data_IF_445494196615
#
_entry.id   IF_445494196615
#
_cell.length_a   1.000
_cell.length_b   1.000
_cell.length_c   1.000
_cell.angle_alpha   90.00
_cell.angle_beta   90.00
_cell.angle_gamma   90.00
#
_symmetry.space_group_name_H-M   'P 1'
#
loop_
_entity.id
_entity.type
_entity.pdbx_description
1 polymer ?
#
# COMPACT_ATOMS: atom_id res chain seq x y z
N UNK A 1 22.21 31.62 -2.05
CA UNK A 1 21.47 31.44 -3.08
C UNK A 1 20.39 30.63 -2.43
N UNK A 2 19.03 31.13 -1.93
CA UNK A 2 18.15 30.48 -1.24
C UNK A 2 17.04 29.19 -1.37
N UNK A 3 16.78 28.61 -1.38
CA UNK A 3 16.02 27.15 -1.54
C UNK A 3 14.36 27.46 -2.18
N UNK A 4 13.90 29.00 -1.63
CA UNK A 4 12.35 29.41 -2.09
C UNK A 4 12.82 29.66 -3.59
N UNK A 5 13.81 29.45 -4.33
CA UNK A 5 13.77 30.09 -5.76
C UNK A 5 13.45 28.23 -6.56
N UNK A 6 14.11 27.63 -5.97
CA UNK A 6 13.75 26.39 -6.52
C UNK A 6 12.18 25.30 -6.40
N UNK A 7 11.54 26.17 -5.31
CA UNK A 7 10.55 25.83 -4.83
C UNK A 7 9.27 26.26 -5.81
N UNK A 8 9.43 27.78 -5.91
CA UNK A 8 8.72 28.46 -7.08
C UNK A 8 8.73 27.83 -8.46
N UNK A 9 9.88 27.95 -9.02
CA UNK A 9 10.25 27.37 -10.26
C UNK A 9 9.17 26.10 -10.77
N UNK A 10 9.52 24.73 -9.37
CA UNK A 10 8.63 23.78 -9.58
C UNK A 10 6.88 24.05 -9.64
N UNK A 11 6.72 24.61 -8.85
CA UNK A 11 5.31 25.43 -8.98
C UNK A 11 4.51 25.97 -10.30
N UNK A 12 5.72 26.47 -11.28
CA UNK A 12 5.63 27.42 -12.05
C UNK A 12 5.26 26.40 -13.62
N UNK A 13 6.76 25.52 -13.43
CA UNK A 13 6.60 24.75 -14.25
C UNK A 13 5.53 23.67 -14.72
N UNK A 14 4.33 23.48 -13.31
CA UNK A 14 3.48 22.44 -13.66
C UNK A 14 2.09 23.18 -13.84
N UNK A 15 2.04 24.73 -14.14
CA UNK A 15 0.58 25.25 -14.67
C UNK A 15 0.57 25.36 -16.07
N UNK A 16 1.38 25.08 -17.50
CA UNK A 16 1.02 25.02 -18.54
C UNK A 16 0.32 23.73 -18.76
N UNK A 17 -0.72 23.34 -19.11
CA UNK A 17 -1.71 22.71 -19.83
C UNK A 17 -2.09 21.35 -18.73
N UNK A 18 -2.89 21.86 -17.69
CA UNK A 18 -3.54 20.66 -17.29
C UNK A 18 -4.97 21.08 -17.44
N UNK A 19 -5.61 19.79 -18.90
CA UNK A 19 -6.77 19.51 -19.40
C UNK A 19 -7.26 19.17 -18.48
N UNK A 20 -8.19 19.33 -17.43
CA UNK A 20 -9.04 18.67 -16.48
C UNK A 20 -9.81 18.25 -17.55
N UNK A 21 -10.28 18.01 -18.88
CA UNK A 21 -11.39 17.64 -19.67
C UNK A 21 -11.16 15.91 -19.64
N UNK A 22 -9.68 15.67 -19.43
CA UNK A 22 -9.55 13.65 -19.44
C UNK A 22 -9.81 13.31 -18.21
N UNK A 23 -10.18 12.20 -18.47
CA UNK A 23 -9.95 11.12 -17.29
C UNK A 23 -9.03 10.97 -17.22
N UNK A 24 -8.27 10.49 -15.13
CA UNK A 24 -7.65 10.20 -15.27
C UNK A 24 -7.27 8.62 -15.62
N UNK A 25 -6.09 8.71 -16.63
CA UNK A 25 -5.70 7.41 -16.76
C UNK A 25 -4.48 7.17 -16.28
N UNK A 26 -4.73 5.70 -16.03
CA UNK A 26 -3.32 4.89 -15.23
C UNK A 26 -1.96 4.88 -15.86
N UNK A 27 -1.75 5.22 -17.02
CA UNK A 27 -0.57 5.48 -17.93
C UNK A 27 -0.19 6.72 -17.38
N UNK A 28 -1.05 8.14 -17.45
CA UNK A 28 -0.79 9.03 -16.30
C UNK A 28 -0.42 9.19 -15.34
N UNK A 29 -1.31 8.14 -14.37
CA UNK A 29 -1.04 8.30 -12.95
C UNK A 29 0.47 7.24 -12.60
N UNK A 30 0.91 6.16 -13.33
CA UNK A 30 1.99 5.90 -13.84
C UNK A 30 3.41 6.92 -13.90
N UNK A 31 3.15 7.85 -15.01
CA UNK A 31 4.05 8.50 -15.45
C UNK A 31 4.32 9.97 -14.25
N UNK A 32 3.58 10.37 -13.68
CA UNK A 32 3.34 11.64 -13.02
C UNK A 32 3.84 11.22 -11.57
N UNK A 33 3.84 10.57 -10.92
CA UNK A 33 4.28 9.42 -9.78
C UNK A 33 5.57 8.46 -9.35
N UNK A 34 6.10 8.54 -10.86
CA UNK A 34 6.89 7.65 -11.12
C UNK A 34 6.63 6.39 -10.45
N UNK A 35 5.67 5.53 -10.98
CA UNK A 35 5.27 4.01 -10.52
C UNK A 35 5.77 3.56 -10.99
N UNK A 36 6.77 1.96 -10.25
CA UNK A 36 7.26 1.37 -11.46
C UNK A 36 6.31 -0.21 -10.23
N UNK A 37 6.70 -1.29 -11.71
CA UNK A 37 6.01 -2.49 -10.49
C UNK A 37 6.60 -2.85 -9.39
N UNK A 38 6.01 -3.48 -8.72
CA UNK A 38 5.99 -3.68 -7.23
C UNK A 38 6.57 -5.06 -7.23
N UNK A 39 8.07 -5.72 -7.14
CA UNK A 39 8.37 -7.04 -7.32
C UNK A 39 7.79 -8.06 -6.29
N UNK A 40 7.20 -9.16 -6.31
CA UNK A 40 6.64 -10.21 -5.79
C UNK A 40 5.37 -9.86 -4.96
N UNK A 41 5.09 -9.05 -4.84
CA UNK A 41 3.75 -8.28 -4.03
C UNK A 41 2.85 -7.85 -4.62
N UNK A 42 3.08 -7.04 -6.25
CA UNK A 42 2.29 -6.94 -7.22
C UNK A 42 1.90 -5.05 -7.02
N UNK A 43 1.42 -4.73 -7.93
CA UNK A 43 1.14 -3.82 -8.19
C UNK A 43 1.90 -2.65 -8.89
N UNK A 44 1.58 -1.56 -8.45
CA UNK A 44 2.69 -0.39 -8.83
C UNK A 44 3.16 0.47 -7.82
N UNK A 45 4.29 0.84 -7.53
CA UNK A 45 4.68 1.97 -6.49
C UNK A 45 5.48 3.01 -6.56
N UNK A 46 5.85 3.70 -5.85
CA UNK A 46 6.83 4.58 -5.55
C UNK A 46 6.99 5.54 -4.29
N UNK A 47 8.55 5.11 -3.75
CA UNK A 47 8.64 5.95 -2.11
C UNK A 47 8.73 7.15 -2.32
N UNK A 48 7.46 7.95 -1.60
CA UNK A 48 7.51 9.23 -1.64
C UNK A 48 8.15 9.56 -0.66
N UNK A 49 8.36 9.09 0.38
CA UNK A 49 8.97 9.29 1.72
C UNK A 49 9.49 8.10 2.33
N UNK A 50 10.93 9.02 2.48
CA UNK A 50 11.78 7.81 3.43
C UNK A 50 12.48 8.86 5.17
N UNK A 51 12.35 8.96 6.00
CA UNK A 51 12.51 9.93 7.02
C UNK A 51 14.03 9.45 7.25
N UNK A 52 15.02 10.60 7.07
CA UNK A 52 16.60 10.82 6.99
C UNK A 52 16.98 10.46 8.79
N UNK A 53 16.38 10.19 9.44
CA UNK A 53 16.63 9.94 10.96
C UNK A 53 16.15 8.12 11.30
N UNK A 54 16.94 8.16 11.83
CA UNK A 54 17.06 6.25 12.00
C UNK A 54 17.14 5.84 13.73
N UNK A 55 16.26 4.28 13.66
CA UNK A 55 16.62 3.97 15.15
C UNK A 55 17.83 2.91 14.63
N UNK A 56 18.15 3.11 15.73
CA UNK A 56 19.57 1.87 16.07
C UNK A 56 18.76 0.40 16.21
N UNK A 57 19.65 -0.32 16.08
CA UNK A 57 19.26 -2.11 15.98
C UNK A 57 18.89 -2.01 17.71
N UNK A 58 19.54 -1.37 17.92
CA UNK A 58 19.41 -1.68 19.86
C UNK A 58 18.44 -0.74 20.13
N UNK A 59 17.80 0.08 19.78
CA UNK A 59 16.50 0.62 20.36
C UNK A 59 15.40 -0.10 19.97
N UNK A 60 15.54 -1.24 19.01
CA UNK A 60 14.26 -1.49 18.37
C UNK A 60 14.30 -2.80 18.96
N UNK A 61 12.47 -2.98 19.01
CA UNK A 61 12.02 -5.14 19.14
C UNK A 61 13.32 -5.53 18.57
N UNK A 62 13.16 -6.94 19.51
CA UNK A 62 13.85 -8.32 18.71
C UNK A 62 13.86 -8.56 17.17
N UNK A 63 12.35 -8.27 16.97
CA UNK A 63 11.74 -8.57 15.69
C UNK A 63 12.34 -8.12 14.40
N UNK A 64 13.17 -7.09 14.56
CA UNK A 64 13.54 -5.97 13.65
C UNK A 64 15.29 -6.88 13.61
N UNK A 65 16.05 -6.84 12.26
CA UNK A 65 17.00 -7.29 12.03
C UNK A 65 18.26 -6.28 11.89
N UNK A 66 17.80 -5.25 11.85
CA UNK A 66 18.87 -3.68 11.27
C UNK A 66 18.26 -2.89 12.34
N UNK A 67 18.73 -1.99 11.29
CA UNK A 67 18.17 -0.32 12.32
C UNK A 67 16.92 -0.33 10.93
N UNK A 68 16.31 0.64 11.33
CA UNK A 68 15.31 1.17 10.78
C UNK A 68 15.07 3.00 10.46
N UNK A 69 14.67 3.54 9.32
CA UNK A 69 14.26 4.68 9.41
C UNK A 69 12.88 5.29 10.15
N UNK A 70 12.92 6.49 10.86
CA UNK A 70 11.95 6.58 11.59
C UNK A 70 10.67 6.43 11.13
N UNK A 71 9.77 6.04 9.84
CA UNK A 71 8.88 6.09 8.67
C UNK A 71 9.26 5.94 7.38
N UNK A 72 8.58 5.15 6.60
CA UNK A 72 8.30 5.34 5.16
C UNK A 72 7.11 5.11 4.57
N UNK A 73 6.55 6.16 3.58
CA UNK A 73 5.56 6.50 2.91
C UNK A 73 5.59 5.91 1.07
N UNK A 74 4.48 4.85 0.61
CA UNK A 74 4.90 5.04 -0.82
C UNK A 74 3.48 5.06 -2.14
N UNK A 75 3.54 5.52 -2.87
CA UNK A 75 2.08 5.48 -3.43
C UNK A 75 2.12 4.09 -3.85
N UNK A 76 0.71 3.94 -3.89
CA UNK A 76 0.56 2.30 -4.14
C UNK A 76 -0.72 2.24 -5.31
N UNK A 77 -0.58 1.93 -6.44
CA UNK A 77 -1.86 1.63 -7.10
C UNK A 77 -1.90 0.53 -7.95
N UNK A 78 -2.98 -0.08 -7.72
CA UNK A 78 -3.87 -1.29 -8.17
C UNK A 78 -4.83 -0.76 -9.32
N UNK A 79 -4.59 -1.76 -10.21
CA UNK A 79 -5.44 -1.73 -11.98
C UNK A 79 -6.00 -3.28 -11.60
N UNK A 80 -6.99 -3.50 -12.65
CA UNK A 80 -7.97 -4.45 -12.60
C UNK A 80 -6.74 -5.71 -12.84
N UNK A 81 -5.67 -5.80 -13.51
CA UNK A 81 -4.69 -6.61 -14.05
C UNK A 81 -3.65 -7.40 -12.70
N UNK A 82 -3.79 -6.66 -11.57
CA UNK A 82 -2.48 -6.21 -10.23
C UNK A 82 -3.44 -6.47 -9.06
N UNK A 83 -3.35 -7.57 -8.57
CA UNK A 83 -3.05 -6.91 -6.82
C UNK A 83 -1.80 -7.29 -5.91
N UNK A 84 -2.40 -6.90 -4.49
CA UNK A 84 -1.44 -6.93 -3.82
C UNK A 84 -1.32 -8.81 -3.24
N UNK A 85 -0.35 -9.27 -3.30
CA UNK A 85 -0.80 -10.85 -2.68
C UNK A 85 -0.32 -10.76 -1.83
N UNK A 86 -1.22 -11.67 -0.94
CA UNK A 86 -0.92 -11.74 1.01
C UNK A 86 0.42 -12.02 0.92
N UNK A 87 0.43 -10.96 2.57
CA UNK A 87 1.71 -10.67 2.93
C UNK A 87 1.82 -10.64 4.36
N UNK A 88 2.79 -10.43 5.20
CA UNK A 88 2.57 -9.50 6.43
C UNK A 88 3.83 -9.19 7.01
N UNK A 89 3.61 -8.15 7.70
CA UNK A 89 4.47 -6.85 7.71
C UNK A 89 5.26 -7.32 9.48
N UNK A 90 6.36 -7.16 9.81
CA UNK A 90 7.04 -6.72 11.16
C UNK A 90 6.63 -5.58 12.02
N UNK A 91 6.27 -4.46 11.25
CA UNK A 91 5.46 -3.05 11.49
C UNK A 91 4.04 -3.12 11.34
N UNK A 92 3.20 -2.58 12.26
CA UNK A 92 2.03 -1.66 11.44
C UNK A 92 2.36 -0.96 10.02
N UNK A 93 1.20 -1.05 9.35
CA UNK A 93 1.35 -0.35 8.21
C UNK A 93 -0.21 0.27 7.94
N UNK A 94 -0.17 1.51 7.75
CA UNK A 94 -1.71 2.03 7.25
C UNK A 94 -2.02 2.77 6.12
N UNK A 95 -2.57 2.34 5.51
CA UNK A 95 -3.26 2.75 4.29
C UNK A 95 -4.14 3.54 4.09
N UNK A 96 -4.01 4.38 3.12
CA UNK A 96 -4.60 5.74 2.64
C UNK A 96 -4.97 5.52 1.36
N UNK A 97 -6.44 6.03 1.71
CA UNK A 97 -7.07 5.91 0.08
C UNK A 97 -7.04 7.53 -0.89
N UNK A 98 -6.39 7.49 -1.93
CA UNK A 98 -6.34 8.83 -2.50
C UNK A 98 -7.61 9.30 -3.40
N UNK A 99 -7.39 8.32 -4.51
CA UNK A 99 -8.37 8.32 -5.58
C UNK A 99 -8.73 7.20 -6.42
N UNK A 100 -9.93 7.03 -7.05
CA UNK A 100 -10.30 5.75 -8.13
C UNK A 100 -11.42 4.81 -7.18
N UNK A 101 -11.07 3.72 -7.59
CA UNK A 101 -12.14 2.99 -7.00
C UNK A 101 -12.20 1.73 -6.30
N UNK A 102 -13.46 1.99 -5.30
CA UNK A 102 -13.11 0.76 -3.68
C UNK A 102 -12.30 -0.28 -4.01
N UNK A 103 -11.19 -0.47 -2.87
CA UNK A 103 -10.54 -1.39 -3.03
C UNK A 103 -10.76 -2.82 -1.80
N UNK A 104 -11.12 -3.51 -2.09
CA UNK A 104 -11.04 -4.99 -1.22
C UNK A 104 -9.16 -5.31 -0.07
N UNK A 105 -9.47 -5.42 0.87
CA UNK A 105 -8.60 -5.62 1.65
C UNK A 105 -8.84 -6.46 2.53
N UNK A 106 -8.25 -7.54 2.40
CA UNK A 106 -8.12 -9.33 3.60
C UNK A 106 -7.14 -8.61 4.59
N UNK A 107 -7.89 -9.10 6.05
CA UNK A 107 -6.85 -8.99 6.61
C UNK A 107 -6.77 -10.64 7.94
N UNK A 108 -5.93 -11.01 7.66
CA UNK A 108 -6.16 -12.40 8.42
C UNK A 108 -4.86 -12.63 9.92
N UNK A 109 -5.56 -13.07 11.05
CA UNK A 109 -5.03 -12.49 12.36
C UNK A 109 -4.56 -13.84 12.91
N UNK A 110 -3.40 -13.75 13.95
CA UNK A 110 -3.09 -15.16 14.25
C UNK A 110 -4.13 -16.04 15.34
N UNK A 111 -5.16 -15.15 15.49
CA UNK A 111 -6.13 -16.26 16.24
C UNK A 111 -6.83 -17.16 15.82
N UNK A 112 -6.79 -16.74 14.15
CA UNK A 112 -7.51 -17.74 13.66
C UNK A 112 -8.74 -16.67 12.48
N UNK A 113 -8.88 -15.46 13.04
CA UNK A 113 -9.55 -14.93 12.77
C UNK A 113 -9.58 -14.00 11.33
N UNK A 114 -10.60 -13.24 10.63
CA UNK A 114 -10.06 -12.36 9.36
C UNK A 114 -11.19 -11.79 9.47
N UNK A 115 -11.15 -10.41 8.68
CA UNK A 115 -11.82 -9.99 8.38
C UNK A 115 -11.45 -8.93 6.57
N UNK A 116 -12.79 -8.77 5.88
CA UNK A 116 -12.44 -8.14 4.51
C UNK A 116 -13.02 -6.31 4.67
N UNK A 117 -11.96 -5.36 4.71
CA UNK A 117 -12.24 -4.25 4.40
C UNK A 117 -12.53 -3.39 3.44
N UNK A 118 -13.77 -2.66 2.95
CA UNK A 118 -13.60 -2.10 1.97
C UNK A 118 -12.70 -0.43 2.37
N UNK A 119 -11.69 -0.42 1.75
CA UNK A 119 -10.87 0.70 1.33
C UNK A 119 -11.86 1.90 0.27
N UNK A 120 -12.06 2.78 0.62
CA UNK A 120 -12.51 4.54 -0.42
C UNK A 120 -13.43 4.82 0.62
N UNK A 121 -13.90 5.99 0.07
CA UNK A 121 -15.03 7.24 0.34
C UNK A 121 -16.05 7.48 0.66
N UNK A 122 -16.84 6.26 0.42
CA UNK A 122 -18.35 6.00 0.82
C UNK A 122 -18.66 5.50 2.13
N UNK A 123 -18.64 6.37 3.12
CA UNK A 123 -18.37 6.59 4.36
C UNK A 123 -19.43 5.70 5.05
N UNK A 124 -20.91 6.23 4.52
CA UNK A 124 -22.52 5.88 4.46
C UNK A 124 -22.43 4.21 4.29
N UNK A 125 -21.85 3.70 3.61
CA UNK A 125 -21.82 2.61 3.10
C UNK A 125 -20.71 1.59 3.94
N UNK A 126 -19.70 2.13 4.60
CA UNK A 126 -18.97 1.24 5.51
C UNK A 126 -17.54 1.33 5.11
N UNK A 127 -17.75 2.05 3.90
CA UNK A 127 -16.23 2.27 3.86
C UNK A 127 -14.95 2.94 4.45
N UNK A 128 -13.87 3.14 4.29
CA UNK A 128 -13.03 3.26 5.31
C UNK A 128 -11.85 4.19 4.43
N UNK A 129 -11.45 5.18 4.60
CA UNK A 129 -10.52 6.01 3.71
C UNK A 129 -8.77 5.96 4.28
N UNK A 130 -9.35 5.41 5.16
CA UNK A 130 -8.14 4.97 6.42
C UNK A 130 -7.97 3.51 7.18
N UNK A 131 -7.05 2.64 7.10
CA UNK A 131 -7.19 0.92 8.02
C UNK A 131 -5.71 1.21 8.09
N UNK A 132 -5.79 0.91 9.39
CA UNK A 132 -3.85 0.49 9.85
C UNK A 132 -4.44 -1.49 10.37
N UNK A 133 -3.36 -2.01 9.72
CA UNK A 133 -3.08 -3.04 9.80
C UNK A 133 -2.05 -3.24 10.54
N UNK A 134 -2.37 -4.10 11.70
CA UNK A 134 -1.24 -4.43 12.75
C UNK A 134 -0.10 -5.06 12.46
N UNK A 135 0.77 -5.13 12.69
CA UNK A 135 2.27 -6.08 12.22
C UNK A 135 1.82 -7.64 12.73
N UNK A 136 2.26 -8.74 11.56
CA UNK A 136 2.17 -9.82 11.89
C UNK A 136 0.99 -10.36 11.06
N UNK A 137 -0.41 -9.21 10.72
CA UNK A 137 -1.40 -9.18 9.69
C UNK A 137 -0.98 -9.82 8.87
N UNK A 138 -1.70 -11.27 8.02
CA UNK A 138 -1.71 -11.32 7.27
C UNK A 138 -2.70 -10.25 6.36
N UNK A 139 -2.20 -9.70 4.91
CA UNK A 139 -3.20 -8.80 4.39
C UNK A 139 -2.98 -8.96 3.32
N UNK A 140 -3.82 -8.66 2.09
CA UNK A 140 -3.75 -8.83 0.46
C UNK A 140 -4.90 -7.83 0.29
N UNK A 141 -4.74 -7.00 -1.23
CA UNK A 141 -5.55 -6.30 -1.62
C UNK A 141 -5.93 -6.13 -2.84
N UNK A 142 -7.30 -6.02 -3.44
CA UNK A 142 -7.81 -6.03 -4.99
C UNK A 142 -8.26 -4.61 -5.43
N UNK A 143 -8.22 -4.85 -6.45
CA UNK A 143 -9.37 -3.80 -6.67
C UNK A 143 -11.14 -4.73 -6.27
N UNK A 144 -12.09 -3.79 -6.05
CA UNK A 144 -13.17 -4.13 -6.50
C UNK A 144 -13.73 -4.15 -7.66
N UNK A 145 -14.56 -5.77 -7.95
CA UNK A 145 -14.93 -6.29 -8.79
C UNK A 145 -15.70 -5.01 -9.96
N UNK A 146 -15.36 -4.94 -11.07
CA UNK A 146 -15.38 -3.40 -11.89
C UNK A 146 -15.27 -2.12 -11.77
N UNK A 147 -14.31 -2.07 -10.48
CA UNK A 147 -13.26 -1.02 -10.54
C UNK A 147 -12.21 -1.17 -12.17
N UNK A 148 -11.95 0.65 -12.17
CA UNK A 148 -10.48 0.82 -13.15
C UNK A 148 -9.56 0.72 -12.91
N UNK A 149 -9.46 1.51 -11.53
CA UNK A 149 -7.67 1.36 -11.21
C UNK A 149 -8.22 2.04 -9.57
N UNK A 150 -6.93 2.15 -8.55
CA UNK A 150 -7.23 2.83 -6.81
C UNK A 150 -5.81 3.10 -7.08
N UNK A 151 -5.75 4.47 -6.73
CA UNK A 151 -4.44 5.08 -5.93
C UNK A 151 -4.60 5.01 -4.45
N UNK A 152 -3.75 4.55 -3.91
CA UNK A 152 -3.79 3.84 -2.22
C UNK A 152 -2.01 4.70 -2.09
N UNK A 153 -2.35 5.00 -0.90
CA UNK A 153 -0.76 5.31 -0.07
C UNK A 153 -0.45 4.23 0.77
N UNK A 154 0.49 3.48 1.51
CA UNK A 154 0.94 2.93 2.51
C UNK A 154 1.46 3.82 3.11
N UNK A 155 1.82 3.80 5.15
CA UNK A 155 2.92 4.21 5.57
C UNK A 155 2.83 3.14 6.66
N UNK A 156 4.40 2.85 6.96
CA UNK A 156 5.19 1.90 7.57
C UNK A 156 6.19 2.96 8.66
N UNK A 157 5.92 2.77 9.91
CA UNK A 157 6.63 3.01 11.11
C UNK A 157 6.75 2.16 12.73
N UNK A 158 8.21 2.07 12.88
CA UNK A 158 9.33 1.89 11.31
C UNK A 158 9.78 1.50 10.58
N UNK A 159 10.06 2.40 9.79
CA UNK A 159 10.10 2.40 8.13
C UNK A 159 10.20 1.25 7.71
N UNK A 160 10.02 0.96 6.50
CA UNK A 160 9.72 -0.23 5.65
C UNK A 160 11.26 -0.82 5.22
N UNK A 161 11.72 -2.04 5.31
CA UNK A 161 12.58 -2.78 5.00
C UNK A 161 12.44 -4.14 4.23
N UNK A 162 13.23 -4.51 2.91
CA UNK A 162 12.41 -5.92 2.48
C UNK A 162 12.79 -7.05 3.56
N UNK A 163 13.40 -7.08 4.30
CA UNK A 163 13.88 -7.68 5.33
C UNK A 163 12.48 -8.15 6.36
N UNK A 164 11.75 -7.47 6.18
CA UNK A 164 10.89 -7.25 6.79
C UNK A 164 9.46 -7.78 6.68
N UNK A 165 9.25 -8.03 5.18
CA UNK A 165 8.52 -8.26 4.27
C UNK A 165 8.23 -9.66 3.95
N UNK A 166 7.47 -10.51 4.46
CA UNK A 166 7.27 -12.20 3.96
C UNK A 166 5.94 -12.73 3.23
N UNK A 167 5.91 -13.22 2.00
CA UNK A 167 4.83 -13.55 1.31
C UNK A 167 4.16 -14.95 1.95
N UNK A 168 2.91 -15.25 1.75
CA UNK A 168 2.21 -16.10 2.09
C UNK A 168 2.23 -17.27 1.80
N UNK A 169 2.29 -18.30 2.07
CA UNK A 169 1.96 -19.57 1.68
C UNK A 169 0.00 -19.87 1.59
N UNK A 170 0.21 -20.41 0.02
CA UNK A 170 -1.30 -20.54 -0.39
C UNK A 170 -2.08 -21.51 0.84
N UNK A 171 -1.16 -22.52 0.46
CA UNK A 171 -1.84 -24.10 1.11
C UNK A 171 -2.00 -23.58 2.80
N UNK A 172 -1.16 -23.14 3.64
CA UNK A 172 -0.83 -22.49 4.71
C UNK A 172 -1.83 -21.52 5.43
N UNK A 173 -2.29 -20.82 4.13
CA UNK A 173 -3.59 -19.69 4.99
C UNK A 173 -4.51 -20.13 4.50
N UNK A 174 -4.60 -21.84 3.26
CA UNK A 174 -6.57 -22.38 2.97
C UNK A 174 -6.47 -22.88 4.30
N UNK A 175 -5.21 -24.00 4.91
CA UNK A 175 -5.40 -24.68 6.12
C UNK A 175 -5.94 -23.64 7.24
N UNK A 176 -5.94 -22.35 7.66
CA UNK A 176 -5.87 -22.02 8.66
C UNK A 176 -7.16 -20.65 8.60
N UNK A 177 -7.22 -20.66 7.49
CA UNK A 177 -8.68 -19.86 7.18
C UNK A 177 -9.52 -20.43 6.09
N UNK A 178 -9.93 -21.53 6.62
CA UNK A 178 -11.20 -21.61 5.83
C UNK A 178 -12.24 -20.91 5.23
N UNK A 179 -12.60 -20.19 6.02
CA UNK A 179 -13.92 -19.14 5.74
C UNK A 179 -13.18 -18.16 4.88
N UNK A 180 -12.48 -17.74 4.37
CA UNK A 180 -11.47 -17.13 3.12
C UNK A 180 -10.93 -17.44 2.26
N UNK A 181 -11.20 -19.03 1.61
CA UNK A 181 -10.82 -19.64 0.29
C UNK A 181 -10.70 -18.84 -0.67
N UNK A 182 -11.97 -18.64 -1.03
CA UNK A 182 -12.03 -17.55 -2.17
C UNK A 182 -10.87 -16.32 -2.39
N UNK A 183 -10.91 -15.04 -1.53
CA UNK A 183 -10.19 -14.05 -1.12
C UNK A 183 -8.64 -14.57 -1.81
N UNK A 184 -8.11 -15.34 -0.58
CA UNK A 184 -7.09 -16.49 -0.62
C UNK A 184 -6.37 -16.61 -1.89
N UNK A 185 -7.55 -17.51 -2.83
CA UNK A 185 -6.80 -18.28 -3.58
C UNK A 185 -6.76 -16.85 -5.00
N UNK A 186 -7.57 -16.12 -4.75
CA UNK A 186 -7.49 -14.34 -5.85
C UNK A 186 -6.29 -13.45 -5.37
N UNK A 187 -5.90 -13.67 -4.22
CA UNK A 187 -4.66 -12.86 -3.74
C UNK A 187 -3.19 -13.47 -3.43
N UNK A 188 -3.13 -14.98 -3.36
CA UNK A 188 -1.87 -15.99 -3.70
C UNK A 188 -1.75 -16.43 -5.39
N UNK A 189 -0.18 -16.19 -5.44
CA UNK A 189 0.29 -16.80 -7.16
C UNK A 189 0.89 -18.33 -6.39
#
# INVERSE_FOLDING_TARGET
MTGGEERRRWVLKNQEGCDTSQPMDIEKLKRMLDLKPLPSEGGYYAESYRSTERLARECLPKRYSGERSFGTAIYFLLTPETFSAMHRLVSDEVYHFYLGDPVELLCLREDGSGEIFTIGTDLDHGMRPQIAVPRGTWQGSRLRPGGKFALLGTTVAPGFEFADFELANRADLLRRYPSFVEMIHTLTR
#
